data_IF_971492005035
#
_entry.id   IF_971492005035
#
_cell.length_a   1.000
_cell.length_b   1.000
_cell.length_c   1.000
_cell.angle_alpha   90.00
_cell.angle_beta   90.00
_cell.angle_gamma   90.00
#
_symmetry.space_group_name_H-M   'P 1'
#
loop_
_entity.id
_entity.type
_entity.pdbx_description
1 polymer ?
#
# COMPACT_ATOMS: atom_id res chain seq x y z
N UNK A 1 14.66 -48.82 3.80
CA UNK A 1 14.94 -47.21 3.93
C UNK A 1 14.72 -46.47 2.43
N UNK A 2 13.80 -45.99 2.38
CA UNK A 2 13.90 -44.31 1.35
C UNK A 2 13.54 -43.45 1.68
N UNK A 3 14.00 -42.59 1.94
CA UNK A 3 13.69 -40.93 2.21
C UNK A 3 13.14 -40.21 1.28
N UNK A 4 11.59 -40.21 1.51
CA UNK A 4 11.42 -38.96 0.75
C UNK A 4 11.91 -37.61 0.92
N UNK A 5 12.13 -36.68 -0.41
CA UNK A 5 13.03 -35.78 -0.09
C UNK A 5 11.78 -34.67 -0.56
N UNK A 6 11.38 -34.12 0.88
CA UNK A 6 9.84 -32.66 0.43
C UNK A 6 10.86 -31.60 -0.32
N UNK A 7 10.52 -31.13 -1.53
CA UNK A 7 11.40 -30.26 -2.19
C UNK A 7 9.95 -28.75 -1.55
N UNK A 8 10.60 -28.13 -0.81
CA UNK A 8 9.61 -27.28 -0.47
C UNK A 8 10.49 -25.78 -1.06
N UNK A 9 9.47 -25.79 -1.94
CA UNK A 9 9.61 -24.65 -3.11
C UNK A 9 10.16 -23.21 -2.26
N UNK A 10 10.79 -22.41 -2.39
CA UNK A 10 10.22 -21.10 -2.09
C UNK A 10 9.41 -20.57 -2.20
N UNK A 11 8.72 -19.68 -1.50
CA UNK A 11 7.63 -18.76 -1.96
C UNK A 11 8.14 -17.70 -3.00
N UNK A 12 7.20 -17.80 -4.18
CA UNK A 12 7.80 -16.84 -5.06
C UNK A 12 7.69 -15.14 -4.79
N UNK A 13 9.21 -14.74 -4.11
CA UNK A 13 9.32 -13.52 -3.67
C UNK A 13 8.92 -12.60 -5.60
N UNK A 14 8.01 -11.61 -5.19
CA UNK A 14 7.51 -10.91 -6.40
C UNK A 14 9.01 -10.31 -6.63
N UNK A 15 9.23 -10.00 -8.15
CA UNK A 15 10.47 -9.35 -8.70
C UNK A 15 10.73 -7.42 -7.93
N UNK A 16 12.17 -7.48 -7.64
CA UNK A 16 12.00 -6.46 -6.51
C UNK A 16 11.48 -5.18 -7.90
N UNK A 17 10.35 -4.30 -7.24
CA UNK A 17 9.70 -3.17 -7.62
C UNK A 17 10.82 -2.23 -8.05
N UNK A 18 10.92 -1.72 -9.39
CA UNK A 18 11.79 -0.33 -9.93
C UNK A 18 11.98 0.36 -8.88
N UNK A 19 13.30 1.13 -8.58
CA UNK A 19 13.33 1.88 -7.59
C UNK A 19 12.94 3.00 -7.66
N UNK A 20 12.36 3.40 -9.56
CA UNK A 20 11.63 4.87 -9.86
C UNK A 20 10.22 4.59 -9.45
N UNK A 21 9.56 3.29 -9.42
CA UNK A 21 7.95 3.49 -9.26
C UNK A 21 7.57 4.09 -8.48
N UNK A 22 6.20 4.72 -8.89
CA UNK A 22 5.83 5.88 -8.45
C UNK A 22 5.42 5.84 -7.02
N UNK A 23 4.89 4.97 -6.63
CA UNK A 23 3.84 4.90 -5.55
C UNK A 23 5.68 4.68 -4.52
N UNK A 24 6.78 4.48 -4.69
CA UNK A 24 7.58 4.66 -3.54
C UNK A 24 7.68 6.19 -3.19
N UNK A 25 8.16 6.23 -2.03
CA UNK A 25 8.12 7.43 -0.91
C UNK A 25 7.39 7.46 0.07
N UNK A 26 6.83 8.39 0.71
CA UNK A 26 5.87 9.20 1.91
C UNK A 26 4.54 9.36 1.18
N UNK A 27 3.76 9.18 1.65
CA UNK A 27 2.15 9.91 1.25
C UNK A 27 1.32 9.99 2.25
N UNK A 28 0.91 11.27 2.26
CA UNK A 28 -0.06 11.74 3.47
C UNK A 28 -1.90 11.42 2.57
N UNK A 29 -2.79 11.01 3.11
CA UNK A 29 -4.22 11.46 3.38
C UNK A 29 -4.85 12.27 4.05
N UNK A 30 -5.60 13.26 3.86
CA UNK A 30 -6.24 13.85 4.85
C UNK A 30 -7.56 13.42 4.92
N UNK A 31 -8.23 13.27 5.87
CA UNK A 31 -10.02 13.54 5.96
C UNK A 31 -10.20 13.83 5.18
N UNK A 32 -11.73 14.20 4.23
CA UNK A 32 -12.28 15.26 3.70
C UNK A 32 -12.70 16.60 4.74
N UNK A 33 -13.00 15.88 6.00
CA UNK A 33 -12.85 17.60 7.03
C UNK A 33 -12.27 17.77 7.89
N UNK A 34 -10.99 17.06 7.81
CA UNK A 34 -9.49 17.76 8.19
C UNK A 34 -9.46 17.29 9.43
N UNK A 35 -10.26 16.69 10.16
CA UNK A 35 -9.82 16.51 10.88
C UNK A 35 -8.37 15.32 11.94
N UNK A 36 -8.22 14.59 10.52
CA UNK A 36 -7.45 13.66 10.90
C UNK A 36 -6.74 13.09 9.66
N UNK A 37 -5.26 12.86 9.45
CA UNK A 37 -4.21 12.47 8.43
C UNK A 37 -4.02 11.22 8.43
N UNK A 38 -3.51 10.10 7.51
CA UNK A 38 -2.33 9.21 7.64
C UNK A 38 -1.29 9.76 6.59
N UNK A 39 -0.70 8.88 7.12
CA UNK A 39 0.79 8.56 6.70
C UNK A 39 1.30 7.36 5.83
N UNK A 40 1.12 7.03 4.59
CA UNK A 40 1.73 5.78 4.62
C UNK A 40 3.28 6.30 3.45
N UNK A 41 4.17 5.01 4.46
CA UNK A 41 5.36 4.53 3.67
C UNK A 41 5.61 3.78 2.93
N UNK A 42 5.86 3.71 1.41
CA UNK A 42 6.07 2.12 1.14
C UNK A 42 7.83 2.41 0.35
N UNK A 43 7.74 1.09 0.70
CA UNK A 43 9.35 1.22 1.06
C UNK A 43 9.62 0.01 -0.05
N UNK A 44 10.99 0.10 -1.02
CA UNK A 44 11.55 -0.80 -2.10
C UNK A 44 11.22 -2.52 -2.18
N UNK A 45 11.47 -2.67 -1.08
CA UNK A 45 11.20 -4.20 -0.01
C UNK A 45 10.01 -4.75 -0.39
N UNK A 46 8.77 -3.96 -0.58
CA UNK A 46 8.02 -4.76 -0.80
C UNK A 46 6.57 -4.34 0.72
N UNK A 47 7.21 -3.00 1.89
CA UNK A 47 6.85 -3.30 2.89
C UNK A 47 6.25 -1.30 2.86
N UNK A 48 5.06 -1.54 3.82
CA UNK A 48 4.29 -0.24 3.99
C UNK A 48 4.57 0.00 5.37
N UNK A 49 4.39 1.13 5.58
CA UNK A 49 4.19 1.38 7.11
C UNK A 49 3.23 2.47 7.13
N UNK A 50 2.16 2.51 8.12
CA UNK A 50 1.18 3.43 8.17
C UNK A 50 0.97 3.75 9.72
N UNK A 51 1.08 4.75 9.29
CA UNK A 51 0.33 5.80 10.95
C UNK A 51 -1.18 6.47 10.69
N UNK A 52 -1.87 6.29 10.97
CA UNK A 52 -3.79 6.83 11.02
C UNK A 52 -4.23 6.84 12.08
N UNK A 53 -4.31 7.73 12.67
CA UNK A 53 -4.97 8.60 14.21
C UNK A 53 -3.83 7.78 15.56
N UNK A 54 -4.42 6.71 16.08
CA UNK A 54 -3.50 6.29 17.13
C UNK A 54 -2.96 4.85 16.24
N UNK A 55 -3.36 4.14 15.67
CA UNK A 55 -3.09 3.41 14.75
C UNK A 55 -1.93 3.75 14.01
N UNK A 56 -0.35 2.31 14.47
CA UNK A 56 0.49 2.23 13.48
C UNK A 56 0.45 0.73 13.22
N UNK A 57 0.30 0.49 11.91
CA UNK A 57 0.24 -0.73 11.44
C UNK A 57 1.89 -0.51 10.31
N UNK A 58 2.03 -2.08 9.94
CA UNK A 58 2.87 -2.51 8.59
C UNK A 58 1.93 -3.42 8.22
N UNK A 59 2.36 -3.64 6.64
CA UNK A 59 1.96 -4.17 5.72
C UNK A 59 3.21 -5.07 4.66
N UNK A 60 2.54 -6.15 4.18
CA UNK A 60 3.68 -5.99 2.68
C UNK A 60 2.38 -5.96 1.30
N UNK A 61 3.06 -5.64 0.18
CA UNK A 61 2.18 -4.91 -0.85
C UNK A 61 2.85 -5.54 -1.92
N UNK A 62 2.17 -6.03 -2.77
CA UNK A 62 2.61 -6.56 -4.42
C UNK A 62 1.82 -5.69 -5.15
N UNK A 63 2.20 -4.74 -6.32
CA UNK A 63 2.12 -4.06 -6.99
C UNK A 63 2.92 -4.00 -8.40
N UNK A 64 2.49 -4.37 -10.06
CA UNK A 64 3.32 -4.16 -10.64
C UNK A 64 4.13 -3.40 -10.86
N UNK A 65 5.13 -3.37 -11.84
CA UNK A 65 5.98 -2.70 -12.41
C UNK A 65 5.24 -1.31 -13.41
N UNK A 66 4.62 -2.34 -13.92
CA UNK A 66 3.77 -1.12 -14.53
C UNK A 66 2.23 -1.36 -14.52
N UNK A 67 0.95 0.28 -15.24
CA UNK A 67 0.05 0.29 -14.77
C UNK A 67 -0.62 -0.96 -15.99
N UNK A 68 -2.29 -0.82 -15.99
CA UNK A 68 -2.76 -1.34 -16.85
C UNK A 68 -2.93 -0.39 -18.14
N UNK A 69 -3.82 -0.65 -19.36
CA UNK A 69 -4.29 0.02 -20.60
C UNK A 69 -5.12 1.19 -20.04
N UNK A 70 -5.33 1.02 -18.51
CA UNK A 70 -6.36 2.21 -18.35
C UNK A 70 -5.69 3.78 -16.98
N UNK A 71 -4.28 2.61 -17.22
CA UNK A 71 -3.54 3.51 -16.16
C UNK A 71 -3.78 3.18 -14.59
N UNK A 72 -4.22 2.09 -14.36
CA UNK A 72 -4.30 1.06 -13.32
C UNK A 72 -3.06 0.41 -12.45
N UNK A 73 -2.75 0.79 -11.32
CA UNK A 73 -1.72 -0.59 -10.85
C UNK A 73 -2.71 -0.88 -9.70
N UNK A 74 -2.95 -2.73 -9.80
CA UNK A 74 -3.78 -3.81 -8.98
C UNK A 74 -2.83 -3.28 -7.68
N UNK A 75 -2.85 -3.54 -6.78
CA UNK A 75 -2.26 -3.29 -5.82
C UNK A 75 -2.76 -4.60 -4.35
N UNK A 76 -2.38 -5.49 -4.14
CA UNK A 76 -2.47 -6.26 -3.07
C UNK A 76 -1.92 -5.66 -1.80
N UNK A 77 -2.45 -5.49 -0.78
CA UNK A 77 -1.87 -5.24 0.49
C UNK A 77 -2.56 -6.09 1.92
N UNK A 78 -1.24 -6.48 2.27
CA UNK A 78 -1.88 -7.76 3.27
C UNK A 78 -1.35 -7.31 5.08
N UNK A 79 -2.07 -7.05 5.39
CA UNK A 79 -1.72 -6.00 6.80
C UNK A 79 -0.78 -7.21 7.88
N UNK A 80 0.16 -6.99 8.28
CA UNK A 80 1.35 -7.68 8.59
C UNK A 80 1.49 -7.86 10.24
N UNK A 81 1.53 -6.55 10.38
CA UNK A 81 1.48 -5.45 12.30
C UNK A 81 0.84 -4.79 12.20
N UNK A 82 -0.19 -4.95 13.34
CA UNK A 82 -1.07 -3.65 14.24
C UNK A 82 -0.87 -3.33 15.29
N UNK A 83 -0.45 -2.20 15.29
CA UNK A 83 -1.05 -1.82 17.64
C UNK A 83 -2.09 -2.16 18.15
N UNK A 84 -2.91 -2.21 17.53
CA UNK A 84 -4.76 -2.85 17.98
C UNK A 84 -5.44 -1.22 18.27
N UNK A 85 -4.91 -0.46 17.36
CA UNK A 85 -5.74 1.12 17.52
C UNK A 85 -6.36 1.27 16.74
N UNK A 86 -7.20 2.69 16.65
CA UNK A 86 -7.95 3.12 15.65
C UNK A 86 -7.55 3.50 14.60
N UNK A 87 -7.83 3.39 13.76
CA UNK A 87 -7.35 4.32 12.76
C UNK A 87 -8.26 5.76 12.41
N UNK A 88 -7.68 6.87 11.70
CA UNK A 88 -8.85 8.08 11.12
C UNK A 88 -10.09 7.92 10.63
N UNK A 89 -10.94 6.24 10.59
CA UNK A 89 -12.21 6.53 10.44
C UNK A 89 -12.91 5.27 11.63
N UNK A 90 -12.03 5.60 12.61
CA UNK A 90 -12.48 4.86 14.13
C UNK A 90 -12.31 3.32 14.14
N UNK A 91 -12.05 2.92 12.59
CA UNK A 91 -11.86 1.28 13.04
C UNK A 91 -10.51 0.35 13.33
N UNK A 92 -10.68 -0.77 13.54
CA UNK A 92 -9.01 -1.47 14.08
C UNK A 92 -8.76 -2.70 12.87
N UNK A 93 -8.42 -2.88 12.28
CA UNK A 93 -7.97 -3.84 11.44
C UNK A 93 -7.00 -4.82 11.63
N UNK A 94 -7.80 -6.31 11.33
CA UNK A 94 -7.28 -7.29 11.70
C UNK A 94 -5.91 -7.36 11.24
N UNK A 95 -4.95 -8.15 11.71
CA UNK A 95 -3.63 -8.56 10.93
C UNK A 95 -4.10 -9.50 10.31
N UNK A 96 -3.51 -10.11 9.04
CA UNK A 96 -3.69 -11.12 7.88
C UNK A 96 -4.74 -10.47 6.96
N UNK A 97 -5.87 -9.45 7.68
CA UNK A 97 -6.65 -8.89 6.40
C UNK A 97 -5.70 -8.76 5.27
N UNK A 98 -6.49 -8.89 4.47
CA UNK A 98 -5.91 -8.62 2.81
C UNK A 98 -7.09 -7.85 1.71
N UNK A 99 -6.44 -6.73 1.38
CA UNK A 99 -7.30 -5.83 0.71
C UNK A 99 -6.73 -5.32 -0.69
N UNK A 100 -8.03 -5.74 -1.94
CA UNK A 100 -7.00 -5.16 -3.18
C UNK A 100 -7.44 -3.51 -3.54
N UNK A 101 -6.61 -2.97 -3.98
CA UNK A 101 -6.61 -1.64 -4.52
C UNK A 101 -6.30 -1.37 -5.91
N UNK A 102 -6.65 -0.08 -6.25
CA UNK A 102 -6.34 -0.01 -7.93
C UNK A 102 -5.99 1.39 -8.16
N UNK A 103 -4.59 1.74 -7.59
CA UNK A 103 -3.77 2.91 -7.98
C UNK A 103 -3.75 3.57 -9.23
N UNK A 104 -3.99 4.61 -9.10
CA UNK A 104 -4.01 5.63 -10.20
C UNK A 104 -3.45 6.77 -9.83
N UNK A 105 -2.16 7.16 -10.47
CA UNK A 105 -1.16 8.50 -10.51
C UNK A 105 -2.16 9.55 -11.05
N UNK A 106 -1.92 10.81 -10.55
CA UNK A 106 -1.81 12.08 -11.47
C UNK A 106 -0.48 12.53 -12.18
N UNK A 107 -0.56 13.37 -13.19
CA UNK A 107 0.10 12.84 -13.94
C UNK A 107 1.35 14.15 -13.75
N UNK A 108 1.68 14.85 -12.13
CA UNK A 108 2.35 15.56 -11.69
C UNK A 108 3.48 15.02 -10.56
N UNK A 109 2.79 13.42 -10.49
CA UNK A 109 3.26 12.30 -9.65
C UNK A 109 3.85 12.67 -8.54
N UNK A 110 2.84 13.79 -8.00
CA UNK A 110 2.53 14.77 -6.39
C UNK A 110 1.50 13.80 -5.89
N UNK A 111 0.65 13.30 -6.53
CA UNK A 111 -0.55 12.50 -6.46
C UNK A 111 -1.04 11.41 -6.84
N UNK A 112 -2.09 10.45 -6.00
CA UNK A 112 -2.80 9.57 -6.08
C UNK A 112 -3.81 9.05 -5.69
N UNK A 113 -5.37 8.68 -6.81
CA UNK A 113 -6.02 7.96 -5.88
C UNK A 113 -5.85 6.09 -5.54
N UNK A 114 -6.57 5.82 -4.67
CA UNK A 114 -6.58 4.40 -4.63
C UNK A 114 -8.29 4.04 -4.42
N UNK A 115 -8.64 2.99 -5.30
CA UNK A 115 -9.80 2.79 -5.70
C UNK A 115 -10.39 1.77 -5.48
N UNK A 116 -11.42 1.33 -5.97
CA UNK A 116 -12.15 -0.36 -5.65
C UNK A 116 -12.23 -1.22 -6.72
N UNK A 117 -11.74 -0.53 -8.02
CA UNK A 117 -11.91 -1.09 -8.99
C UNK A 117 -10.96 -0.14 -10.16
N UNK A 118 -10.54 -0.26 -11.44
CA UNK A 118 -10.56 0.19 -12.75
C UNK A 118 -11.07 1.67 -13.26
N UNK A 119 -11.97 2.44 -12.15
CA UNK A 119 -12.58 3.17 -12.44
C UNK A 119 -12.53 4.29 -10.98
N UNK A 120 -12.75 5.58 -11.63
CA UNK A 120 -12.58 6.31 -10.81
C UNK A 120 -14.04 6.62 -10.03
N UNK A 121 -14.96 5.91 -9.68
CA UNK A 121 -16.29 5.73 -9.46
C UNK A 121 -16.41 5.95 -7.86
N UNK A 122 -15.33 5.11 -7.16
CA UNK A 122 -15.51 4.92 -5.93
C UNK A 122 -13.86 4.60 -5.14
N UNK A 123 -13.42 5.81 -5.03
CA UNK A 123 -12.07 5.79 -4.11
C UNK A 123 -11.80 6.74 -3.07
N UNK A 124 -10.61 6.33 -2.34
CA UNK A 124 -10.00 6.91 -1.59
C UNK A 124 -9.26 8.18 -1.77
N UNK A 125 -8.69 9.41 -1.58
CA UNK A 125 -7.65 10.37 -1.98
C UNK A 125 -8.33 11.93 -2.01
N UNK A 126 -7.79 12.93 -3.01
CA UNK A 126 -6.04 12.68 -2.82
C UNK A 126 -5.02 12.34 -2.02
N UNK A 127 -4.35 11.44 -2.40
CA UNK A 127 -2.75 11.31 -1.52
C UNK A 127 -1.81 12.09 -2.00
N UNK A 128 -1.21 13.03 -0.92
CA UNK A 128 -0.23 13.54 -1.39
C UNK A 128 1.30 13.47 -0.89
N UNK A 129 1.60 13.51 -2.36
CA UNK A 129 3.32 13.10 -2.03
C UNK A 129 4.20 13.86 -0.78
N UNK A 130 4.43 13.56 0.41
CA UNK A 130 5.92 14.50 1.00
C UNK A 130 6.80 13.96 0.52
N UNK A 131 6.94 15.72 0.37
CA UNK A 131 8.55 15.60 0.27
C UNK A 131 9.81 15.52 1.46
N UNK A 132 10.80 15.23 1.03
CA UNK A 132 11.90 15.91 2.07
C UNK A 132 12.41 14.74 3.46
N UNK A 133 10.89 13.71 3.60
CA UNK A 133 11.03 12.86 4.60
C UNK A 133 11.57 11.45 3.92
N UNK A 134 13.08 11.59 3.50
CA UNK A 134 14.38 10.43 3.01
C UNK A 134 14.46 10.18 4.98
N UNK A 135 14.11 9.05 5.27
CA UNK A 135 14.63 8.31 6.31
C UNK A 135 15.43 7.10 5.94
#
# INVERSE_FOLDING_TARGET
>A
MACAAFFDGPGAHAAPLPSDHPILGVWRLTMPDGSCSETYRFRGDGTTHVTSADEVSESTFDIPAEPSDKGFYRMVDTLVKDNGKKDCAGQVTKVGTKVTNFVVFHPSGALFLMCEAETLDRCIGPFHRVDGLVI
#
